data_IF_783492163987
#
_entry.id   IF_783492163987
#
_cell.length_a   1.000
_cell.length_b   1.000
_cell.length_c   1.000
_cell.angle_alpha   90.00
_cell.angle_beta   90.00
_cell.angle_gamma   90.00
#
_symmetry.space_group_name_H-M   'P 1'
#
loop_
_entity.id
_entity.type
_entity.pdbx_description
1 polymer ?
#
# COMPACT_ATOMS: atom_id res chain seq x y z
N UNK A 1 -1.75 8.45 -22.29
CA UNK A 1 -0.53 8.33 -21.65
C UNK A 1 1.15 7.67 -22.40
N UNK A 2 0.85 8.75 -23.58
CA UNK A 2 2.42 8.38 -24.39
C UNK A 2 3.26 9.61 -24.55
N UNK A 3 2.96 10.57 -23.44
CA UNK A 3 3.69 11.73 -22.93
C UNK A 3 5.23 11.57 -22.32
N UNK A 4 6.48 11.89 -22.60
CA UNK A 4 7.44 11.91 -21.67
C UNK A 4 6.75 12.76 -20.47
N UNK A 5 7.06 12.54 -19.44
CA UNK A 5 6.74 13.39 -17.71
C UNK A 5 7.92 13.20 -17.17
N UNK A 6 9.42 12.56 -17.71
CA UNK A 6 10.92 13.02 -16.69
C UNK A 6 11.02 14.31 -16.33
N UNK A 7 11.30 14.47 -15.30
CA UNK A 7 11.32 16.04 -14.63
C UNK A 7 9.96 16.94 -14.78
N UNK A 8 8.87 16.38 -15.00
CA UNK A 8 7.73 16.98 -14.57
C UNK A 8 7.00 16.76 -12.97
N UNK A 9 6.57 18.21 -12.51
CA UNK A 9 5.86 17.81 -11.57
C UNK A 9 6.46 17.36 -10.26
N UNK A 10 6.31 17.23 -9.19
CA UNK A 10 6.76 16.85 -8.09
C UNK A 10 7.28 15.33 -7.79
N UNK A 11 8.52 14.91 -7.93
CA UNK A 11 8.48 13.68 -7.60
C UNK A 11 8.35 13.31 -5.89
N UNK A 12 7.76 12.86 -5.47
CA UNK A 12 7.07 12.90 -3.96
C UNK A 12 7.63 11.77 -3.65
N UNK A 13 7.74 10.55 -4.20
CA UNK A 13 8.43 9.01 -3.78
C UNK A 13 9.86 9.67 -3.80
N UNK A 14 10.83 10.25 -4.44
CA UNK A 14 12.06 10.38 -4.29
C UNK A 14 12.13 11.20 -2.94
N UNK A 15 11.63 12.54 -3.06
CA UNK A 15 11.48 13.31 -1.44
C UNK A 15 11.36 12.24 -0.50
N UNK A 16 10.08 11.79 -0.29
CA UNK A 16 9.86 10.58 0.85
C UNK A 16 11.31 9.39 1.14
N UNK A 17 11.97 9.22 -0.16
CA UNK A 17 12.57 8.72 0.22
C UNK A 17 14.05 9.34 0.50
N UNK A 18 14.37 10.49 0.07
CA UNK A 18 15.50 11.11 0.70
C UNK A 18 15.48 11.52 1.96
N UNK A 19 14.01 12.33 2.03
CA UNK A 19 13.62 12.39 3.82
C UNK A 19 14.02 11.46 4.70
N UNK A 20 13.71 9.82 4.16
CA UNK A 20 13.65 8.80 5.30
C UNK A 20 15.33 8.64 5.45
N UNK A 21 15.94 8.86 4.55
CA UNK A 21 17.32 8.72 4.58
C UNK A 21 17.85 9.85 5.31
N UNK A 22 18.00 10.86 5.30
CA UNK A 22 18.58 12.35 5.46
C UNK A 22 17.89 12.86 6.51
N UNK A 23 16.45 12.72 6.98
CA UNK A 23 15.74 13.48 8.15
C UNK A 23 14.88 12.43 8.30
N UNK A 24 15.10 11.46 9.21
CA UNK A 24 14.39 10.59 9.67
C UNK A 24 13.24 10.83 10.68
N UNK A 25 13.59 12.20 11.18
CA UNK A 25 12.57 12.50 12.29
C UNK A 25 11.63 13.56 11.63
N UNK A 26 12.11 13.89 10.21
CA UNK A 26 11.27 15.05 9.87
C UNK A 26 9.47 14.48 9.92
N UNK A 27 8.33 14.96 10.19
CA UNK A 27 7.11 14.72 10.70
C UNK A 27 6.38 14.98 9.46
N UNK A 28 7.18 15.70 8.16
CA UNK A 28 6.33 15.68 7.01
C UNK A 28 6.75 14.80 5.25
N UNK A 29 7.03 13.53 6.23
CA UNK A 29 7.42 12.06 5.30
C UNK A 29 6.02 11.93 4.47
N UNK A 30 5.42 12.56 3.24
CA UNK A 30 3.89 12.54 3.16
C UNK A 30 4.19 11.89 1.62
N UNK A 31 3.36 10.84 0.89
CA UNK A 31 2.79 10.94 -0.02
C UNK A 31 1.49 10.86 -0.19
N UNK A 32 1.07 12.19 -1.00
CA UNK A 32 -0.86 12.20 -1.50
C UNK A 32 -0.28 12.01 -3.07
N UNK A 33 -1.90 11.21 -3.13
CA UNK A 33 -2.56 11.23 -4.68
C UNK A 33 -3.55 12.11 -5.06
N UNK A 34 -4.53 12.79 -3.74
CA UNK A 34 -5.05 14.12 -3.21
C UNK A 34 -4.85 14.92 -4.23
N UNK A 35 -5.21 15.43 -6.03
CA UNK A 35 -4.47 16.54 -6.66
C UNK A 35 -6.25 17.07 -7.32
N UNK A 36 -6.62 18.38 -6.38
CA UNK A 36 -8.32 18.83 -6.81
C UNK A 36 -8.01 19.61 -8.10
N UNK A 37 -6.66 19.78 -8.83
CA UNK A 37 -6.94 20.52 -10.18
C UNK A 37 -7.47 19.47 -11.26
N UNK A 38 -6.64 18.06 -10.50
CA UNK A 38 -7.02 16.79 -11.53
C UNK A 38 -7.64 15.78 -11.64
N UNK A 39 -8.49 16.02 -10.40
CA UNK A 39 -9.96 15.30 -10.18
C UNK A 39 -10.23 14.96 -11.31
N UNK A 40 -10.98 15.92 -11.91
CA UNK A 40 -11.99 15.46 -13.57
C UNK A 40 -11.37 15.08 -15.06
N UNK A 41 -10.07 14.84 -14.36
CA UNK A 41 -8.84 14.49 -15.63
C UNK A 41 -8.76 12.63 -15.26
N UNK A 42 -9.16 12.66 -14.17
CA UNK A 42 -8.56 11.03 -13.48
C UNK A 42 -10.14 10.36 -13.92
N UNK A 43 -9.91 8.78 -14.26
CA UNK A 43 -11.16 8.11 -14.35
C UNK A 43 -11.75 7.75 -13.52
N UNK A 44 -11.24 7.93 -12.35
CA UNK A 44 -11.49 7.50 -10.84
C UNK A 44 -10.81 8.10 -9.86
N UNK A 45 -11.09 8.98 -9.07
CA UNK A 45 -10.55 10.04 -8.16
C UNK A 45 -9.84 8.79 -6.95
N UNK A 46 -8.70 8.94 -6.84
CA UNK A 46 -8.04 8.27 -5.46
C UNK A 46 -9.07 7.59 -4.26
N UNK A 47 -8.75 6.35 -4.45
CA UNK A 47 -9.64 5.60 -3.00
C UNK A 47 -8.37 5.99 -1.83
N UNK A 48 -6.68 5.94 -1.73
CA UNK A 48 -6.13 5.94 -0.95
C UNK A 48 -5.59 7.14 -1.39
N UNK A 49 -5.54 7.88 -0.45
CA UNK A 49 -5.48 10.24 -0.82
C UNK A 49 -4.28 10.13 -0.28
N UNK A 50 -3.76 9.81 0.80
CA UNK A 50 -2.34 9.89 1.47
C UNK A 50 -1.69 8.99 2.25
N UNK A 51 -0.50 8.49 2.57
CA UNK A 51 0.44 8.06 3.41
C UNK A 51 1.09 9.05 4.06
N UNK A 52 1.89 8.53 5.11
CA UNK A 52 2.61 9.22 5.96
C UNK A 52 3.80 8.47 6.64
N UNK A 53 4.98 8.78 6.30
CA UNK A 53 6.42 7.79 6.63
C UNK A 53 6.50 8.03 8.56
N UNK A 54 6.98 7.03 9.24
CA UNK A 54 7.56 7.73 10.27
C UNK A 54 8.46 6.82 10.67
N UNK A 55 10.15 6.81 11.01
CA UNK A 55 11.16 6.41 11.44
C UNK A 55 11.32 5.89 12.55
N UNK A 56 11.52 5.38 13.48
CA UNK A 56 11.74 5.37 14.56
C UNK A 56 12.58 3.60 15.02
N UNK A 57 13.73 3.65 15.64
CA UNK A 57 14.59 2.56 16.05
C UNK A 57 14.60 1.61 15.08
N UNK A 58 15.31 1.93 14.08
CA UNK A 58 15.75 1.60 12.51
C UNK A 58 14.46 1.34 11.99
N UNK A 59 12.97 1.38 12.37
CA UNK A 59 12.19 0.86 11.68
C UNK A 59 10.95 1.85 11.08
N UNK A 60 10.86 1.44 9.48
CA UNK A 60 10.01 2.24 8.86
C UNK A 60 8.56 1.84 9.37
N UNK A 61 7.37 2.62 9.88
CA UNK A 61 6.29 2.57 9.90
C UNK A 61 5.19 3.78 8.70
N UNK A 62 4.34 3.06 8.27
CA UNK A 62 3.32 4.01 7.15
C UNK A 62 1.80 3.90 7.74
N UNK A 63 1.34 5.23 7.71
CA UNK A 63 -0.11 5.36 8.29
C UNK A 63 -0.68 5.73 6.92
N UNK A 64 -1.77 4.98 6.47
CA UNK A 64 -2.23 5.33 5.14
C UNK A 64 -3.84 5.69 4.93
N UNK A 65 -4.12 6.56 4.79
CA UNK A 65 -5.85 7.31 4.58
C UNK A 65 -6.74 6.73 3.70
N UNK A 66 -7.68 6.30 3.79
CA UNK A 66 -8.56 5.88 2.44
C UNK A 66 -9.63 6.39 2.79
N UNK A 67 -10.22 7.25 1.93
CA UNK A 67 -11.56 7.85 1.75
C UNK A 67 -12.29 6.59 1.30
N UNK A 68 -12.87 5.72 1.08
CA UNK A 68 -13.69 4.83 0.19
C UNK A 68 -13.31 3.40 0.16
N UNK A 69 -12.99 2.52 0.78
CA UNK A 69 -12.87 1.26 1.33
C UNK A 69 -14.11 0.12 1.45
N UNK A 70 -14.45 -0.37 0.04
CA UNK A 70 -15.01 -1.73 -0.10
C UNK A 70 -14.15 -2.85 0.86
N UNK A 71 -14.78 -3.29 1.63
CA UNK A 71 -14.00 -4.47 2.59
C UNK A 71 -14.02 -5.91 1.65
N UNK A 72 -14.79 -5.73 0.44
CA UNK A 72 -15.04 -7.53 0.06
C UNK A 72 -13.38 -7.59 -0.86
N UNK A 73 -13.55 -6.19 -1.50
CA UNK A 73 -12.54 -6.72 -2.52
C UNK A 73 -10.96 -5.53 -2.11
N UNK A 74 -11.38 -4.16 -2.18
CA UNK A 74 -10.92 -3.14 -2.20
C UNK A 74 -9.62 -3.43 -0.98
N UNK A 75 -10.50 -3.38 0.87
CA UNK A 75 -9.21 -3.57 1.42
C UNK A 75 -7.97 -4.60 1.55
N UNK A 76 -8.58 -6.00 1.50
CA UNK A 76 -7.52 -6.25 1.05
C UNK A 76 -6.58 -6.69 0.53
N UNK A 77 -6.67 -5.67 -0.70
CA UNK A 77 -5.81 -5.44 -1.53
C UNK A 77 -4.65 -4.22 -1.27
N UNK A 78 -5.59 -3.20 -0.78
CA UNK A 78 -5.21 -2.04 0.26
C UNK A 78 -4.45 -2.73 0.76
N UNK A 79 -4.42 -3.46 1.93
CA UNK A 79 -3.60 -3.61 2.73
C UNK A 79 -2.14 -4.22 2.56
N UNK A 80 -2.77 -5.30 1.51
CA UNK A 80 -1.14 -5.70 0.94
C UNK A 80 -0.63 -5.73 -0.10
N UNK A 81 -0.87 -4.27 -0.45
CA UNK A 81 -0.10 -2.75 -1.46
C UNK A 81 0.99 -2.23 -0.54
N UNK A 82 -0.07 -1.57 0.40
CA UNK A 82 0.44 -0.19 1.38
C UNK A 82 1.60 -1.21 2.13
N UNK A 83 1.52 -2.42 3.04
CA UNK A 83 2.76 -3.13 3.69
C UNK A 83 4.17 -3.60 2.27
N UNK A 84 3.52 -3.82 1.13
CA UNK A 84 4.71 -4.08 0.30
C UNK A 84 5.37 -2.92 -0.43
N UNK A 85 4.55 -1.66 -0.42
CA UNK A 85 5.36 -0.46 -0.95
C UNK A 85 6.11 0.04 0.76
N UNK A 86 5.95 -0.23 1.80
CA UNK A 86 6.09 0.18 2.93
C UNK A 86 7.65 -0.91 3.03
N UNK A 87 7.78 -1.88 3.11
CA UNK A 87 9.05 -3.20 3.16
C UNK A 87 10.13 -2.74 1.98
N UNK A 88 9.62 -2.20 0.57
CA UNK A 88 10.07 -1.71 -0.28
C UNK A 88 11.04 -0.39 -0.15
N UNK A 89 10.46 0.67 0.52
CA UNK A 89 10.66 1.66 0.62
C UNK A 89 12.17 1.63 2.11
N UNK A 90 11.39 0.72 3.24
CA UNK A 90 12.43 0.14 4.43
C UNK A 90 13.64 -0.39 3.92
N UNK A 91 13.58 -1.49 2.86
CA UNK A 91 14.12 -2.06 1.95
C UNK A 91 15.69 -1.36 1.50
N UNK A 92 15.29 0.16 0.74
CA UNK A 92 16.25 0.63 0.01
C UNK A 92 16.85 1.89 0.79
N UNK A 93 16.33 2.05 2.01
CA UNK A 93 16.62 2.80 3.00
C UNK A 93 17.49 2.18 4.11
N UNK A 94 17.93 1.02 4.04
CA UNK A 94 18.25 -0.12 4.77
C UNK A 94 17.32 -0.13 6.60
N UNK A 95 16.43 0.29 5.82
CA UNK A 95 15.77 0.00 7.61
C UNK A 95 14.86 -1.20 7.50
N UNK A 96 14.14 -1.54 8.93
CA UNK A 96 13.22 -2.58 8.87
C UNK A 96 12.20 -2.26 8.54
N UNK A 97 10.86 -2.89 8.36
CA UNK A 97 9.54 -2.68 8.25
C UNK A 97 9.14 -2.64 9.70
N UNK A 98 8.49 -1.54 9.74
CA UNK A 98 7.45 -1.36 11.01
C UNK A 98 6.07 -1.71 11.02
N UNK A 99 5.11 -1.05 11.65
CA UNK A 99 3.72 -0.86 11.86
C UNK A 99 3.19 -0.53 10.36
N UNK A 100 2.14 -0.99 9.63
CA UNK A 100 1.17 -0.58 8.31
C UNK A 100 -0.19 0.24 9.42
N UNK A 101 -0.46 1.11 9.45
CA UNK A 101 -1.82 1.50 10.18
C UNK A 101 -2.89 2.19 9.01
N UNK A 102 -3.58 1.59 8.77
CA UNK A 102 -4.44 1.54 8.00
C UNK A 102 -5.72 2.35 8.27
N UNK A 103 -6.19 3.37 8.29
CA UNK A 103 -7.26 4.53 8.31
C UNK A 103 -8.04 4.73 7.27
N UNK A 104 -9.20 4.29 7.25
CA UNK A 104 -10.85 3.93 6.76
C UNK A 104 -11.68 5.19 6.87
N UNK A 105 -12.31 5.96 5.71
CA UNK A 105 -13.34 6.53 5.72
C UNK A 105 -14.21 6.40 5.76
N UNK A 106 -14.77 6.48 4.47
CA UNK A 106 -16.40 5.70 3.90
C UNK A 106 -15.96 3.90 4.15
N UNK A 107 -16.39 2.79 5.15
CA UNK A 107 -15.92 1.79 5.13
C UNK A 107 -17.83 1.07 5.03
N UNK A 108 -17.56 0.33 3.73
CA UNK A 108 -18.70 -0.39 2.99
C UNK A 108 -18.34 -2.05 2.94
N UNK A 109 -19.41 -2.31 2.77
CA UNK A 109 -19.80 -3.98 2.22
C UNK A 109 -20.72 -3.46 1.15
N UNK A 110 -20.31 -3.75 -0.25
CA UNK A 110 -21.38 -4.64 -1.21
C UNK A 110 -22.64 -5.08 -0.78
N UNK A 111 -23.87 -4.96 -1.52
CA UNK A 111 -25.04 -6.33 -1.05
C UNK A 111 -24.30 -7.97 -1.47
N UNK A 112 -24.17 -7.46 -2.80
CA UNK A 112 -23.51 -8.43 -3.56
C UNK A 112 -22.46 -9.54 -2.50
N UNK A 113 -21.73 -8.95 -1.75
CA UNK A 113 -20.36 -9.44 -1.00
C UNK A 113 -21.22 -9.88 0.45
N UNK A 114 -22.05 -8.95 0.75
CA UNK A 114 -22.66 -9.82 1.98
C UNK A 114 -22.62 -11.68 2.46
N UNK A 115 -23.22 -12.12 1.55
CA UNK A 115 -23.09 -13.83 1.84
C UNK A 115 -21.74 -14.26 1.57
N UNK A 116 -21.08 -13.60 0.25
CA UNK A 116 -19.50 -14.24 0.34
C UNK A 116 -18.51 -13.79 1.63
N UNK A 117 -18.77 -12.77 2.40
CA UNK A 117 -17.93 -12.48 3.28
C UNK A 117 -18.42 -13.06 5.15
N UNK A 118 -19.83 -13.46 5.09
CA UNK A 118 -20.52 -14.43 5.95
C UNK A 118 -19.82 -15.41 5.97
N UNK A 119 -19.85 -16.33 4.83
CA UNK A 119 -18.69 -17.07 4.64
C UNK A 119 -17.13 -17.69 4.57
N UNK A 120 -17.08 -16.06 4.70
CA UNK A 120 -15.09 -15.74 4.91
C UNK A 120 -15.42 -15.90 6.60
N UNK A 121 -16.80 -15.27 7.18
CA UNK A 121 -16.25 -15.23 8.88
C UNK A 121 -16.25 -16.29 9.48
N UNK A 122 -16.80 -17.51 8.88
CA UNK A 122 -16.17 -18.74 9.63
C UNK A 122 -15.24 -19.42 9.79
N UNK A 123 -14.25 -18.80 8.51
CA UNK A 123 -13.19 -19.28 8.65
C UNK A 123 -12.24 -18.86 9.73
N UNK A 124 -11.46 -19.36 10.81
CA UNK A 124 -10.60 -18.86 11.21
C UNK A 124 -9.09 -18.75 10.79
N UNK A 125 -8.66 -17.90 11.12
CA UNK A 125 -7.36 -16.96 10.61
C UNK A 125 -6.35 -17.92 10.81
N UNK A 126 -5.32 -17.90 9.93
CA UNK A 126 -4.03 -19.10 9.82
C UNK A 126 -2.98 -17.74 10.09
N UNK A 127 -1.74 -18.57 10.31
CA UNK A 127 -0.69 -17.88 10.25
C UNK A 127 -0.42 -16.74 9.04
N UNK A 128 0.24 -15.03 9.41
CA UNK A 128 0.43 -14.92 8.37
C UNK A 128 1.80 -15.35 7.40
N UNK A 129 1.93 -15.02 6.17
CA UNK A 129 2.98 -15.38 5.38
C UNK A 129 4.07 -14.40 5.74
N UNK A 130 5.57 -14.91 5.03
CA UNK A 130 6.76 -14.20 5.60
C UNK A 130 6.49 -14.03 4.09
N UNK A 131 6.97 -12.43 4.08
CA UNK A 131 7.45 -11.92 2.74
C UNK A 131 9.20 -11.77 2.59
N UNK A 132 9.55 -12.12 2.01
CA UNK A 132 10.99 -11.90 1.34
C UNK A 132 11.40 -11.41 0.41
N UNK A 133 12.64 -10.38 0.35
CA UNK A 133 12.46 -9.45 -0.63
C UNK A 133 14.20 -9.48 -1.52
N UNK A 134 14.80 -9.47 -2.56
CA UNK A 134 15.74 -9.26 -2.98
C UNK A 134 16.57 -8.96 -2.34
N UNK A 135 18.06 -8.80 -1.82
CA UNK A 135 19.06 -8.03 -1.14
C UNK A 135 20.06 -7.20 -1.76
N UNK A 136 19.50 -7.65 -3.08
CA UNK A 136 20.34 -6.82 -4.23
C UNK A 136 19.70 -5.30 -4.95
N UNK A 137 18.51 -5.42 -4.34
CA UNK A 137 17.93 -4.22 -4.98
C UNK A 137 18.22 -2.84 -4.42
N UNK A 138 18.46 -1.97 -4.55
CA UNK A 138 18.77 -1.24 -4.13
C UNK A 138 18.01 0.12 -4.81
N UNK A 139 17.38 0.34 -5.46
CA UNK A 139 16.50 1.29 -6.43
C UNK A 139 15.28 0.55 -6.17
N UNK A 140 14.51 1.86 -5.96
CA UNK A 140 12.62 1.78 -5.89
C UNK A 140 12.40 1.32 -7.03
N UNK A 141 13.05 1.97 -8.41
CA UNK A 141 12.30 2.06 -9.55
C UNK A 141 12.41 0.38 -10.00
N UNK A 142 13.53 -0.32 -9.36
CA UNK A 142 14.43 -1.78 -10.03
C UNK A 142 13.46 -2.98 -9.55
N UNK A 143 12.47 -2.73 -8.88
CA UNK A 143 12.11 -3.92 -8.30
C UNK A 143 10.87 -4.52 -9.43
N UNK A 144 11.04 -5.83 -9.38
CA UNK A 144 10.31 -6.73 -10.54
C UNK A 144 9.45 -8.06 -9.82
N UNK A 145 8.66 -8.86 -9.84
CA UNK A 145 8.30 -9.79 -9.56
C UNK A 145 8.49 -10.56 -8.44
N UNK A 146 9.68 -11.15 -9.67
CA UNK A 146 10.35 -12.22 -9.41
C UNK A 146 11.34 -11.95 -7.93
N UNK A 147 11.51 -10.69 -7.86
CA UNK A 147 12.15 -10.34 -6.43
C UNK A 147 11.85 -10.36 -5.47
N UNK A 148 10.40 -10.65 -5.24
CA UNK A 148 9.33 -11.36 -3.84
C UNK A 148 9.26 -12.82 -4.10
N UNK A 149 9.22 -13.26 -2.74
CA UNK A 149 8.98 -14.42 -2.24
C UNK A 149 8.14 -14.50 -1.32
N UNK A 150 6.89 -14.97 -1.12
CA UNK A 150 6.25 -14.93 -0.15
C UNK A 150 6.37 -16.71 0.39
N UNK A 151 6.38 -16.67 1.65
CA UNK A 151 6.98 -17.99 2.71
C UNK A 151 5.71 -18.47 2.88
N UNK A 152 5.46 -19.69 3.43
CA UNK A 152 4.46 -20.35 4.43
C UNK A 152 2.56 -19.43 3.88
N UNK A 153 2.69 -18.73 2.80
CA UNK A 153 1.62 -18.65 2.20
C UNK A 153 0.13 -19.78 2.09
N UNK A 154 -0.51 -20.32 3.37
CA UNK A 154 -1.64 -21.10 3.30
C UNK A 154 -3.14 -20.96 3.03
N UNK A 155 -3.69 -19.82 2.29
CA UNK A 155 -4.86 -19.71 2.30
C UNK A 155 -5.84 -20.36 2.56
N UNK A 156 -7.11 -20.29 3.13
CA UNK A 156 -8.15 -20.96 3.01
C UNK A 156 -8.92 -21.00 1.10
N UNK A 157 -9.62 -21.35 0.64
CA UNK A 157 -10.29 -21.06 -0.57
C UNK A 157 -10.59 -19.82 -1.27
N UNK A 158 -10.49 -19.69 -2.25
CA UNK A 158 -10.91 -18.69 -2.76
C UNK A 158 -12.06 -18.72 -2.56
N UNK A 159 -12.75 -16.85 -2.41
CA UNK A 159 -14.34 -17.24 -2.08
C UNK A 159 -14.06 -15.71 -3.44
N UNK A 160 -15.28 -15.95 -4.54
CA UNK A 160 -15.48 -14.85 -5.59
C UNK A 160 -16.38 -13.82 -4.91
N UNK A 161 -16.09 -12.83 -5.59
CA UNK A 161 -16.57 -11.59 -5.28
C UNK A 161 -16.65 -11.41 -6.36
N UNK A 162 -18.19 -10.17 -7.24
CA UNK A 162 -17.97 -9.59 -8.20
C UNK A 162 -18.05 -7.82 -8.17
N UNK A 163 -17.30 -7.24 -8.74
CA UNK A 163 -16.78 -5.73 -8.20
C UNK A 163 -17.94 -4.90 -8.66
N UNK A 164 -18.46 -4.52 -8.09
CA UNK A 164 -19.28 -2.94 -8.49
C UNK A 164 -18.90 -2.57 -9.30
N UNK A 165 -19.67 -2.04 -10.22
CA UNK A 165 -19.12 -1.10 -11.65
C UNK A 165 -19.96 0.34 -11.18
#
# INVERSE_FOLDING_TARGET
MHADYTGQGFDQLLDVIDKIKNNPNDRRIILSAWNPSDLKLMALPPCHMFAQFYVANEELSCQMYQRSADMGLGVPFNIASYALLTCMIAHVCDLIPGDFIHVLGDTHVYSTHVRPLQEQLQKLPKPFPILKINPEKKNIDSFVASDFKLIGYDPHEKIEMKMAV
#
